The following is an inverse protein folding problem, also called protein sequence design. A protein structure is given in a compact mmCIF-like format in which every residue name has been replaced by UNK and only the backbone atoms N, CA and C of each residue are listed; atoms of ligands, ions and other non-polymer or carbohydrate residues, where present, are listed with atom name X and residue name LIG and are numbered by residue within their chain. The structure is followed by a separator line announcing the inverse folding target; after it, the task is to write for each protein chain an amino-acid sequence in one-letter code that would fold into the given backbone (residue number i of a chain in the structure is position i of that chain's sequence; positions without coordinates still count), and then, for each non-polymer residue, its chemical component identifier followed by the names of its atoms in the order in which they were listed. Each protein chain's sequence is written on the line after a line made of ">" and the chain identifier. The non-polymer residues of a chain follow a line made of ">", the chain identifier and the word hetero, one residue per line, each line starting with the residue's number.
data_IF_720941818022
#
_entry.id   IF_720941818022
#
_cell.length_a   1.000
_cell.length_b   1.000
_cell.length_c   1.000
_cell.angle_alpha   90.00
_cell.angle_beta   90.00
_cell.angle_gamma   90.00
#
_symmetry.space_group_name_H-M   'P 1'
#
loop_
_entity.id
_entity.type
_entity.pdbx_description
1 polymer ?
#
# COMPACT_ATOMS: atom_id res chain seq x y z
N UNK A 1 -13.15 10.92 -26.20
CA UNK A 1 -13.25 10.79 -24.85
C UNK A 1 -12.29 9.79 -24.11
N UNK A 2 -11.11 10.14 -24.01
CA UNK A 2 -9.83 9.56 -23.32
C UNK A 2 -9.31 10.07 -21.87
N UNK A 3 -9.97 11.43 -21.53
CA UNK A 3 -9.46 11.92 -20.57
C UNK A 3 -9.97 11.04 -19.06
N UNK A 4 -10.22 9.98 -18.37
CA UNK A 4 -10.31 9.78 -17.87
C UNK A 4 -9.29 9.05 -16.97
N UNK A 5 -8.63 7.98 -17.77
CA UNK A 5 -7.66 7.22 -17.49
C UNK A 5 -6.35 8.35 -17.58
N UNK A 6 -5.94 8.57 -18.55
CA UNK A 6 -4.80 10.08 -18.68
C UNK A 6 -4.74 10.90 -17.13
N UNK A 7 -5.99 10.80 -16.63
CA UNK A 7 -6.07 11.47 -15.27
C UNK A 7 -5.27 10.71 -13.96
N UNK A 8 -6.21 9.40 -14.70
CA UNK A 8 -6.19 8.52 -13.57
C UNK A 8 -4.32 8.15 -13.37
N UNK A 9 -3.78 7.71 -14.35
CA UNK A 9 -2.39 7.37 -14.88
C UNK A 9 -1.88 8.38 -14.40
N UNK A 10 -1.85 10.23 -14.03
CA UNK A 10 -1.04 11.17 -13.68
C UNK A 10 -1.16 11.32 -12.29
N UNK A 11 -2.57 10.81 -11.22
CA UNK A 11 -2.86 10.93 -10.48
C UNK A 11 -2.03 10.01 -9.71
N UNK A 12 -2.49 8.77 -9.80
CA UNK A 12 -1.73 7.26 -9.64
C UNK A 12 -0.02 7.47 -9.51
N UNK A 13 0.75 8.42 -10.62
CA UNK A 13 2.11 8.53 -10.64
C UNK A 13 2.25 9.74 -9.64
N UNK A 14 1.42 10.90 -9.31
CA UNK A 14 1.77 11.77 -8.29
C UNK A 14 1.76 11.18 -6.74
N UNK A 15 0.52 10.56 -6.74
CA UNK A 15 0.38 10.01 -5.41
C UNK A 15 1.24 9.23 -4.58
N UNK A 16 1.49 7.84 -5.35
CA UNK A 16 2.59 6.74 -5.38
C UNK A 16 4.01 7.36 -4.85
N UNK A 17 4.28 9.04 -6.03
CA UNK A 17 6.02 9.32 -5.27
C UNK A 17 5.46 10.26 -4.50
N UNK A 18 4.39 10.93 -3.98
CA UNK A 18 4.23 11.47 -2.61
C UNK A 18 4.50 10.42 -1.45
N UNK A 19 3.80 9.16 -1.63
CA UNK A 19 3.61 8.27 -0.74
C UNK A 19 5.12 7.82 -0.64
N UNK A 20 5.96 7.43 -1.52
CA UNK A 20 7.12 7.12 -1.69
C UNK A 20 8.51 8.16 -0.68
N UNK A 21 7.92 9.55 -0.99
CA UNK A 21 8.36 10.39 -0.28
C UNK A 21 8.65 10.71 1.41
N UNK A 22 7.17 10.15 1.52
CA UNK A 22 7.00 10.38 3.24
C UNK A 22 7.39 9.33 3.55
N UNK A 23 7.18 7.81 2.89
CA UNK A 23 7.36 6.94 3.74
C UNK A 23 9.49 6.82 3.56
N UNK A 24 10.10 7.18 2.64
CA UNK A 24 11.48 7.82 3.23
C UNK A 24 11.66 8.76 4.36
N UNK A 25 11.20 9.31 4.64
CA UNK A 25 10.62 10.52 5.98
C UNK A 25 10.39 9.92 7.26
N UNK A 26 9.78 8.66 7.11
CA UNK A 26 9.47 8.17 8.40
C UNK A 26 10.35 7.68 9.34
N UNK A 27 11.35 7.05 8.79
CA UNK A 27 12.24 6.48 9.78
C UNK A 27 13.55 7.66 10.41
N UNK A 28 12.84 8.93 9.77
CA UNK A 28 13.65 10.05 10.33
C UNK A 28 13.25 11.19 11.44
N UNK A 29 11.90 10.54 11.34
CA UNK A 29 11.01 11.37 12.29
C UNK A 29 10.68 10.32 13.66
N UNK A 30 9.94 11.54 14.97
CA UNK A 30 10.14 10.51 16.06
C UNK A 30 8.67 11.17 16.80
N UNK A 31 7.96 10.55 17.99
CA UNK A 31 6.65 10.93 18.05
C UNK A 31 5.74 11.21 17.73
N UNK A 32 5.01 12.59 17.53
CA UNK A 32 3.61 12.79 17.26
C UNK A 32 4.01 12.99 15.56
N UNK A 33 4.95 13.66 15.23
CA UNK A 33 5.07 13.86 13.79
C UNK A 33 5.50 12.66 12.66
N UNK A 34 5.76 11.53 13.63
CA UNK A 34 6.15 10.40 12.85
C UNK A 34 4.25 9.79 12.71
N UNK A 35 3.62 10.01 13.91
CA UNK A 35 2.72 9.17 13.98
C UNK A 35 1.45 10.32 13.05
N UNK A 36 1.72 11.80 13.20
CA UNK A 36 0.70 12.20 12.00
C UNK A 36 0.94 11.92 10.80
N UNK A 37 2.54 11.74 10.07
CA UNK A 37 2.66 10.83 9.16
C UNK A 37 2.33 9.42 8.68
N UNK A 38 2.40 8.84 9.42
CA UNK A 38 2.46 7.37 9.32
C UNK A 38 0.77 7.34 8.61
N UNK A 39 -0.53 8.03 9.87
CA UNK A 39 -1.78 8.04 9.58
C UNK A 39 -1.73 8.98 8.10
N UNK A 40 -1.47 9.46 7.79
CA UNK A 40 -1.35 10.12 6.57
C UNK A 40 -0.86 9.42 5.12
N UNK A 41 -0.15 8.66 5.22
CA UNK A 41 0.70 8.04 3.90
C UNK A 41 -0.38 6.68 4.35
N UNK A 42 -1.02 6.54 4.90
CA UNK A 42 -1.50 4.96 5.47
C UNK A 42 -3.01 5.40 5.27
N UNK A 43 -3.60 6.60 5.21
CA UNK A 43 -5.02 6.81 4.36
C UNK A 43 -5.03 7.36 2.70
N UNK A 44 -3.86 7.64 2.61
CA UNK A 44 -3.49 7.89 1.15
C UNK A 44 -3.15 6.19 0.32
N UNK A 45 -2.74 5.76 0.75
CA UNK A 45 -2.49 4.02 0.78
C UNK A 45 -3.60 3.97 0.25
N UNK A 46 -5.32 4.13 1.54
CA UNK A 46 -6.17 3.54 1.12
C UNK A 46 -7.04 3.88 0.00
N UNK A 47 -6.75 5.62 -0.08
CA UNK A 47 -7.36 5.98 -1.11
C UNK A 47 -6.93 5.86 -2.40
N UNK A 48 -5.72 5.65 -2.78
CA UNK A 48 -5.28 5.10 -4.06
C UNK A 48 -6.02 3.33 -4.68
N UNK A 49 -5.92 2.78 -3.27
CA UNK A 49 -6.48 1.18 -3.20
C UNK A 49 -7.58 1.38 -4.07
N UNK A 50 -8.86 1.89 -3.45
CA UNK A 50 -9.77 2.50 -3.60
C UNK A 50 -10.03 3.15 -5.22
N UNK A 51 -9.24 4.13 -5.51
CA UNK A 51 -9.36 4.62 -6.98
C UNK A 51 -8.69 3.68 -7.92
N UNK A 52 -8.28 2.52 -7.20
CA UNK A 52 -7.70 1.85 -8.24
C UNK A 52 -8.68 0.61 -8.42
N UNK A 53 -9.52 -0.25 -7.70
CA UNK A 53 -10.32 -0.53 -7.75
C UNK A 53 -11.62 -0.27 -9.00
N UNK A 54 -12.24 0.83 -8.46
CA UNK A 54 -13.02 1.54 -8.87
C UNK A 54 -12.41 1.81 -10.63
N UNK A 55 -11.76 2.46 -11.05
CA UNK A 55 -10.65 2.58 -11.86
C UNK A 55 -10.78 1.37 -13.35
N UNK A 56 -10.40 0.26 -12.49
CA UNK A 56 -10.32 -0.99 -13.32
C UNK A 56 -11.26 -1.47 -13.46
N UNK A 57 -12.94 -1.77 -12.58
CA UNK A 57 -13.78 -2.11 -12.78
C UNK A 57 -14.54 -1.15 -14.16
N UNK A 58 -14.23 0.23 -14.59
CA UNK A 58 -14.78 0.79 -15.69
C UNK A 58 -14.27 0.68 -16.96
N UNK A 59 -12.98 -0.34 -16.99
CA UNK A 59 -12.08 -0.17 -18.03
C UNK A 59 -12.82 -1.29 -18.79
N UNK A 60 -13.52 -0.72 -19.92
CA UNK A 60 -14.21 -1.25 -21.49
C UNK A 60 -13.24 -2.93 -21.45
N UNK A 61 -13.81 -3.90 -21.52
CA UNK A 61 -13.29 -5.39 -21.65
C UNK A 61 -12.34 -5.11 -23.24
N UNK A 62 -12.65 -4.35 -24.26
CA UNK A 62 -12.06 -4.42 -25.57
C UNK A 62 -10.48 -3.68 -25.13
N UNK A 63 -10.66 -2.98 -24.38
CA UNK A 63 -9.48 -1.74 -24.20
C UNK A 63 -8.20 -2.90 -22.45
N UNK A 64 -9.41 -4.02 -22.24
CA UNK A 64 -8.35 -4.63 -20.78
C UNK A 64 -7.23 -5.23 -21.35
N UNK A 65 -7.22 -5.71 -22.44
CA UNK A 65 -5.79 -6.20 -22.85
C UNK A 65 -4.75 -5.71 -22.88
N UNK A 66 -4.73 -4.25 -23.04
CA UNK A 66 -3.87 -3.08 -23.68
C UNK A 66 -3.44 -2.67 -22.04
N UNK A 67 -4.51 -2.55 -21.14
CA UNK A 67 -4.21 -1.85 -20.23
C UNK A 67 -3.70 -3.39 -19.25
N UNK A 68 -3.67 -4.06 -19.64
CA UNK A 68 -3.25 -5.58 -18.51
C UNK A 68 -1.70 -5.43 -18.38
N UNK A 69 -0.78 -5.24 -18.92
CA UNK A 69 0.34 -4.59 -18.55
C UNK A 69 0.59 -3.76 -17.55
N UNK A 70 0.12 -2.53 -17.44
CA UNK A 70 -0.04 -0.81 -16.98
C UNK A 70 -0.91 -1.44 -15.33
N UNK A 71 -1.98 -2.40 -15.25
CA UNK A 71 -2.45 -2.75 -13.80
C UNK A 71 -1.40 -3.81 -13.19
N UNK A 72 -1.10 -4.80 -13.98
CA UNK A 72 -0.14 -5.27 -13.29
C UNK A 72 0.90 -4.84 -12.49
N UNK A 73 1.17 -3.50 -13.51
CA UNK A 73 2.38 -2.70 -13.00
C UNK A 73 2.06 -1.70 -11.64
N UNK A 74 1.09 -1.55 -11.88
CA UNK A 74 0.27 -0.58 -10.72
C UNK A 74 -0.20 -1.36 -9.46
N UNK A 75 -0.54 -2.45 -9.54
CA UNK A 75 -0.51 -3.53 -8.35
C UNK A 75 0.87 -3.63 -8.01
N UNK A 76 1.97 -4.31 -8.34
CA UNK A 76 3.02 -4.33 -8.08
C UNK A 76 3.96 -3.21 -7.24
N UNK A 77 3.73 -2.06 -7.72
CA UNK A 77 3.88 -0.57 -7.22
C UNK A 77 3.20 -0.03 -5.67
N UNK A 78 2.01 -0.87 -5.77
CA UNK A 78 1.21 -0.69 -4.61
C UNK A 78 1.60 -1.89 -3.43
N UNK A 79 2.13 -2.67 -4.04
CA UNK A 79 2.25 -3.46 -3.05
C UNK A 79 4.02 -3.67 -2.67
N UNK A 80 4.87 -2.62 -3.45
CA UNK A 80 6.01 -2.51 -2.62
C UNK A 80 6.22 -1.24 -1.63
N UNK A 81 5.12 -0.05 -2.37
CA UNK A 81 4.52 0.69 -1.34
C UNK A 81 4.17 0.35 0.09
N UNK A 82 3.66 -0.70 0.24
CA UNK A 82 3.05 -1.30 1.32
C UNK A 82 3.94 -2.06 2.26
N UNK A 83 4.89 -2.64 1.71
CA UNK A 83 6.27 -2.95 1.81
C UNK A 83 7.30 -2.65 2.58
N UNK A 84 7.11 -0.68 1.78
CA UNK A 84 8.50 -0.07 2.19
C UNK A 84 7.83 0.89 3.36
N UNK A 85 6.49 1.03 3.29
CA UNK A 85 5.60 1.50 4.73
C UNK A 85 5.74 0.63 5.92
N UNK A 86 5.51 -0.16 6.02
CA UNK A 86 5.65 -1.40 7.31
C UNK A 86 6.90 -1.48 7.71
N UNK A 87 8.12 -1.73 6.87
CA UNK A 87 9.26 -1.65 6.86
C UNK A 87 9.62 -0.30 7.77
N UNK A 88 9.14 0.79 7.10
CA UNK A 88 9.78 2.18 7.48
C UNK A 88 9.06 2.26 8.98
N UNK A 89 7.65 1.89 9.21
CA UNK A 89 6.98 2.05 10.45
C UNK A 89 7.81 0.94 11.36
N UNK A 90 8.12 -0.30 11.41
CA UNK A 90 8.41 -0.89 12.02
C UNK A 90 10.10 -0.33 12.89
N UNK A 91 10.76 0.32 11.96
CA UNK A 91 12.32 0.79 12.18
C UNK A 91 12.50 1.38 13.69
N UNK A 92 11.48 2.03 13.64
CA UNK A 92 11.46 2.38 15.00
C UNK A 92 10.65 1.95 16.19
N UNK A 93 10.95 1.34 17.37
CA UNK A 93 9.83 0.58 18.33
C UNK A 93 8.56 1.08 19.19
N UNK A 94 8.54 2.65 18.89
CA UNK A 94 7.72 3.45 19.73
C UNK A 94 6.38 3.05 19.35
N UNK A 95 5.95 2.58 18.05
CA UNK A 95 4.61 2.43 17.44
C UNK A 95 4.04 1.47 17.09
N UNK A 96 5.22 0.14 17.65
CA UNK A 96 4.93 -1.03 17.11
C UNK A 96 3.74 -1.97 17.53
N UNK A 97 2.97 -0.75 18.74
CA UNK A 97 1.63 -1.60 19.35
C UNK A 97 0.55 -1.62 18.89
N UNK A 98 0.28 -1.20 17.65
CA UNK A 98 -0.81 -1.23 17.06
C UNK A 98 -1.29 -1.83 15.51
N UNK A 99 -0.36 -2.37 14.98
CA UNK A 99 -0.11 -3.43 13.38
C UNK A 99 0.25 -4.40 13.86
N UNK A 100 -0.45 -5.30 14.77
CA UNK A 100 0.36 -6.91 15.25
C UNK A 100 -0.72 -7.43 13.74
N UNK A 101 -0.10 -8.34 12.67
CA UNK A 101 -0.63 -9.52 11.78
C UNK A 101 -0.60 -10.46 12.65
N UNK A 102 -1.75 -10.60 13.57
CA UNK A 102 -1.93 -12.15 14.00
C UNK A 102 -1.20 -12.96 13.19
N UNK A 103 -0.28 -13.63 13.76
CA UNK A 103 0.48 -14.80 12.95
C UNK A 103 0.05 -15.91 13.31
N UNK A 104 -1.46 -16.45 12.84
CA UNK A 104 -2.07 -17.53 13.09
C UNK A 104 -1.34 -18.82 12.91
N UNK A 105 -0.10 -18.78 13.96
CA UNK A 105 0.82 -20.08 13.65
C UNK A 105 -0.31 -21.47 13.97
N UNK A 106 -0.57 -22.17 13.44
CA UNK A 106 -1.00 -23.69 14.26
C UNK A 106 -0.17 -24.30 14.52
N UNK A 107 -0.77 -24.16 15.93
CA UNK A 107 0.01 -24.64 17.20
C UNK A 107 -0.59 -26.29 16.87
N UNK A 108 -0.36 -27.32 16.28
CA UNK A 108 -0.64 -28.68 16.36
C UNK A 108 0.24 -29.69 17.02
N UNK A 109 -0.05 -29.68 18.23
CA UNK A 109 0.34 -30.28 19.00
C UNK A 109 1.13 -31.70 18.82
N UNK A 110 2.23 -31.87 18.87
CA UNK A 110 2.73 -33.29 18.96
C UNK A 110 2.60 -33.67 20.41
N UNK A 111 1.62 -34.52 20.83
CA UNK A 111 1.91 -35.01 22.18
C UNK A 111 0.70 -36.43 22.29
N UNK A 112 1.31 -37.95 22.13
CA UNK A 112 0.44 -38.65 22.66
C UNK A 112 1.85 -40.35 21.98
N UNK A 113 2.51 -39.90 23.70
CA UNK A 113 3.31 -41.03 24.62
C UNK A 113 2.27 -42.53 23.93
N UNK A 114 3.68 -43.47 24.71
CA UNK A 114 3.47 -45.21 24.44
C UNK A 114 3.03 -45.43 23.52
#
# INVERSE_FOLDING_TARGET
>A
MSSDFETYEQDFGNITAEITNKIGKIPKLSGDEKTQLVLNVDKQLEEVRELMDLEVREIPIQSRAMYNSRLKSYKQEMEKLEKDFVSASFKHPDVSVHLCPTSSGPAGTGLHIT
#
